data_IF_638070977559
#
_entry.id   IF_638070977559
#
_cell.length_a   1.000
_cell.length_b   1.000
_cell.length_c   1.000
_cell.angle_alpha   90.00
_cell.angle_beta   90.00
_cell.angle_gamma   90.00
#
_symmetry.space_group_name_H-M   'P 1'
#
loop_
_entity.id
_entity.type
_entity.pdbx_description
1 polymer ?
#
# COMPACT_ATOMS: atom_id res chain seq x y z
N UNK A 1 -40.43 41.72 18.62
CA UNK A 1 -40.75 41.70 17.46
C UNK A 1 -39.75 40.06 17.27
N UNK A 2 -41.06 39.05 17.22
CA UNK A 2 -41.34 38.60 16.30
C UNK A 2 -40.79 37.75 15.23
N UNK A 3 -40.98 36.51 15.42
CA UNK A 3 -42.14 35.41 15.63
C UNK A 3 -41.46 33.85 14.55
N UNK A 4 -41.75 32.93 14.93
CA UNK A 4 -42.44 31.50 14.38
C UNK A 4 -41.66 31.23 13.33
N UNK A 5 -41.23 30.03 12.28
CA UNK A 5 -42.26 28.87 12.96
C UNK A 5 -41.25 27.70 11.95
N UNK A 6 -40.90 26.49 12.85
CA UNK A 6 -41.70 25.07 12.92
C UNK A 6 -41.84 24.30 11.09
N UNK A 7 -41.21 23.78 11.25
CA UNK A 7 -40.92 22.72 10.08
C UNK A 7 -40.65 21.44 9.96
N UNK A 8 -41.43 20.54 10.18
CA UNK A 8 -40.96 18.59 10.60
C UNK A 8 -41.46 18.66 9.16
N UNK A 9 -41.49 17.29 8.33
CA UNK A 9 -42.00 16.90 7.09
C UNK A 9 -40.42 15.23 7.08
N UNK A 10 -40.86 14.33 7.67
CA UNK A 10 -41.49 13.13 7.37
C UNK A 10 -40.82 12.24 6.07
N UNK A 11 -40.61 11.24 6.18
CA UNK A 11 -40.27 9.86 5.48
C UNK A 11 -40.51 9.69 4.86
N UNK A 12 -39.95 8.80 3.53
CA UNK A 12 -40.42 7.76 2.40
C UNK A 12 -39.00 6.81 2.30
N UNK A 13 -39.48 5.48 3.31
CA UNK A 13 -38.96 4.22 2.73
C UNK A 13 -39.62 3.37 1.37
N UNK A 14 -39.11 3.39 0.50
CA UNK A 14 -40.12 1.92 -0.14
C UNK A 14 -38.95 0.91 -0.58
N UNK A 15 -39.40 -0.32 -0.24
CA UNK A 15 -39.29 -1.68 0.32
C UNK A 15 -40.08 -1.92 -1.41
N UNK A 16 -39.39 -2.37 -2.05
CA UNK A 16 -40.40 -3.51 -3.01
C UNK A 16 -40.03 -4.98 -2.84
N UNK A 17 -40.98 -5.62 -2.26
CA UNK A 17 -41.37 -6.97 -2.28
C UNK A 17 -42.27 -7.51 -3.40
N UNK A 18 -41.94 -8.63 -4.25
CA UNK A 18 -42.84 -9.27 -4.98
C UNK A 18 -41.38 -10.51 -5.32
N UNK A 19 -42.34 -12.18 -5.12
CA UNK A 19 -43.59 -12.94 -4.82
C UNK A 19 -43.85 -13.79 -6.05
N UNK A 20 -43.94 -14.69 -5.19
CA UNK A 20 -43.98 -15.81 -6.76
C UNK A 20 -42.77 -16.91 -7.09
N UNK A 21 -43.07 -18.48 -6.73
CA UNK A 21 -43.95 -19.13 -6.13
C UNK A 21 -43.50 -20.02 -6.27
N UNK A 22 -44.12 -21.04 -5.29
CA UNK A 22 -43.79 -22.73 -4.38
C UNK A 22 -44.47 -23.54 -5.53
N UNK A 23 -43.51 -24.75 -5.59
CA UNK A 23 -44.53 -25.99 -6.45
C UNK A 23 -44.01 -26.98 -5.67
N UNK A 24 -44.57 -28.01 -4.48
CA UNK A 24 -44.49 -28.65 -4.10
C UNK A 24 -45.14 -30.18 -5.38
N UNK A 25 -43.88 -31.23 -4.87
CA UNK A 25 -44.56 -32.75 -5.28
C UNK A 25 -43.11 -33.66 -4.76
N UNK A 26 -43.61 -34.83 -4.59
CA UNK A 26 -44.16 -35.67 -3.13
C UNK A 26 -42.85 -36.37 -3.05
N UNK A 27 -42.28 -36.68 -1.63
CA UNK A 27 -42.42 -37.89 -0.89
C UNK A 27 -40.40 -38.55 -1.56
N UNK A 28 -39.41 -38.28 -1.15
CA UNK A 28 -38.60 -39.19 -1.04
C UNK A 28 -37.61 -39.00 0.85
N UNK A 29 -37.73 -40.46 1.16
CA UNK A 29 -36.98 -39.93 2.15
C UNK A 29 -35.20 -40.22 1.94
N UNK A 30 -34.86 -38.68 1.79
CA UNK A 30 -33.31 -38.62 2.09
C UNK A 30 -33.07 -38.15 3.92
N UNK A 31 -31.95 -38.53 4.61
CA UNK A 31 -31.92 -38.28 6.21
C UNK A 31 -30.71 -37.66 5.54
N UNK A 32 -31.02 -36.10 5.29
CA UNK A 32 -29.46 -35.04 5.64
C UNK A 32 -29.29 -35.13 6.98
N UNK A 33 -27.94 -35.89 7.29
CA UNK A 33 -27.54 -35.81 8.52
C UNK A 33 -26.51 -33.95 7.80
N UNK A 34 -26.93 -33.44 9.14
CA UNK A 34 -26.48 -32.29 9.80
C UNK A 34 -24.83 -32.54 9.79
N UNK A 35 -24.07 -30.81 8.83
CA UNK A 35 -22.93 -31.35 9.13
C UNK A 35 -22.42 -30.28 10.23
N UNK A 36 -22.65 -30.99 11.64
CA UNK A 36 -21.65 -30.91 12.32
C UNK A 36 -20.01 -30.18 11.94
N UNK A 37 -19.91 -29.40 11.42
CA UNK A 37 -18.57 -28.54 11.12
C UNK A 37 -18.05 -27.38 12.81
N UNK A 38 -18.51 -27.82 13.90
CA UNK A 38 -17.74 -27.40 15.07
C UNK A 38 -16.53 -26.88 14.36
N UNK A 39 -15.69 -25.81 13.55
CA UNK A 39 -14.18 -25.71 13.49
C UNK A 39 -14.02 -24.71 12.39
N UNK A 40 -15.35 -23.84 12.83
CA UNK A 40 -14.94 -21.91 12.40
C UNK A 40 -13.42 -21.77 13.51
N UNK A 41 -12.01 -22.28 12.89
CA UNK A 41 -11.21 -21.57 13.48
C UNK A 41 -11.41 -20.48 12.32
N UNK A 42 -11.87 -19.58 12.81
CA UNK A 42 -11.62 -18.32 12.63
C UNK A 42 -10.32 -17.64 12.87
N UNK A 43 -9.72 -17.43 11.88
CA UNK A 43 -8.14 -17.12 11.89
C UNK A 43 -8.10 -16.10 13.20
N UNK A 44 -7.41 -16.67 14.54
CA UNK A 44 -7.38 -15.31 15.42
C UNK A 44 -6.07 -14.74 14.80
N UNK A 45 -6.48 -13.65 13.70
CA UNK A 45 -5.76 -12.88 13.53
C UNK A 45 -5.56 -11.33 14.43
N UNK A 46 -4.26 -11.82 15.09
CA UNK A 46 -3.91 -10.64 15.87
C UNK A 46 -3.70 -9.65 15.21
N UNK A 47 -4.83 -9.04 16.19
CA UNK A 47 -5.21 -7.05 15.90
C UNK A 47 -3.71 -6.60 15.90
N UNK A 48 -3.30 -5.71 15.07
CA UNK A 48 -2.42 -4.91 15.34
C UNK A 48 -2.52 -4.03 16.43
N UNK A 49 -1.63 -3.84 17.77
CA UNK A 49 -2.00 -2.91 18.53
C UNK A 49 -2.33 -1.71 18.36
N UNK A 50 -3.40 -1.06 19.24
CA UNK A 50 -3.23 0.79 19.13
C UNK A 50 -1.87 1.41 18.76
N UNK A 51 -2.17 1.77 17.58
CA UNK A 51 -0.35 2.51 17.07
C UNK A 51 -0.40 3.75 18.21
N UNK A 52 0.95 4.18 18.31
CA UNK A 52 1.12 5.53 18.61
C UNK A 52 0.79 6.42 18.51
N UNK A 53 0.49 7.25 19.79
CA UNK A 53 -0.60 8.78 19.75
C UNK A 53 0.30 9.66 19.13
N UNK A 54 1.32 9.42 18.45
CA UNK A 54 1.98 10.49 17.33
C UNK A 54 1.91 9.83 15.94
N UNK A 55 1.49 8.51 15.57
CA UNK A 55 1.58 8.45 13.97
C UNK A 55 1.01 9.35 13.96
N UNK A 56 1.89 9.45 12.22
CA UNK A 56 0.80 10.14 10.96
C UNK A 56 0.30 8.86 10.31
N UNK A 57 0.63 8.10 10.19
CA UNK A 57 -0.36 6.63 9.69
C UNK A 57 0.61 5.33 10.46
N UNK A 58 -0.99 4.87 10.17
CA UNK A 58 -0.25 3.47 10.75
C UNK A 58 -0.78 2.87 9.19
N UNK A 59 0.64 2.20 8.77
CA UNK A 59 0.69 1.06 7.34
C UNK A 59 0.02 -0.03 7.62
N UNK A 60 -1.14 -0.18 7.74
CA UNK A 60 -2.05 -0.92 6.75
C UNK A 60 -2.05 -1.21 5.16
N UNK A 61 -1.35 -2.25 4.64
CA UNK A 61 -2.26 -2.57 3.75
C UNK A 61 -3.43 -2.58 3.39
N UNK A 62 -3.71 -1.07 2.26
CA UNK A 62 -5.19 -0.77 2.04
C UNK A 62 -5.78 -2.08 1.36
N UNK A 63 -7.28 -1.76 1.33
CA UNK A 63 -8.01 -3.54 1.06
C UNK A 63 -7.65 -3.74 -0.50
N UNK A 64 -7.67 -2.49 -1.10
CA UNK A 64 -6.77 -3.15 -2.73
C UNK A 64 -5.57 -3.42 -3.24
N UNK A 65 -4.72 -3.58 -2.11
CA UNK A 65 -3.48 -4.09 -1.82
C UNK A 65 -3.29 -5.41 -0.77
N UNK A 66 -4.53 -5.88 -0.02
CA UNK A 66 -4.45 -6.83 0.73
C UNK A 66 -4.69 -8.18 -0.70
N UNK A 67 -5.06 -7.83 -1.67
CA UNK A 67 -5.71 -8.64 -2.77
C UNK A 67 -4.12 -9.16 -3.96
N UNK A 68 -3.05 -7.56 -3.50
CA UNK A 68 -2.18 -7.63 -4.54
C UNK A 68 -1.15 -8.25 -3.78
N UNK A 69 -0.71 -7.93 -2.24
CA UNK A 69 0.80 -8.65 -1.68
C UNK A 69 0.53 -10.00 -2.06
N UNK A 70 1.90 -10.22 -2.31
CA UNK A 70 2.28 -11.58 -2.77
C UNK A 70 2.46 -12.67 -1.19
N UNK A 71 2.47 -12.02 -0.14
CA UNK A 71 3.84 -12.09 1.05
C UNK A 71 2.50 -12.49 2.01
N UNK A 72 2.86 -12.87 3.17
CA UNK A 72 2.76 -12.66 4.57
C UNK A 72 2.78 -11.40 4.91
N UNK A 73 1.61 -10.53 5.21
CA UNK A 73 1.44 -9.03 5.30
C UNK A 73 1.48 -9.11 6.99
N UNK A 74 2.68 -9.15 7.51
CA UNK A 74 2.66 -8.84 9.08
C UNK A 74 2.45 -7.69 9.21
N UNK A 75 1.85 -8.00 10.63
CA UNK A 75 1.26 -6.21 11.44
C UNK A 75 2.14 -5.04 11.26
N UNK A 76 1.72 -3.91 10.73
CA UNK A 76 2.04 -2.41 11.44
C UNK A 76 3.24 -1.68 11.58
N UNK A 77 3.35 -1.42 10.13
CA UNK A 77 5.05 -0.39 10.39
C UNK A 77 3.80 0.67 10.84
N UNK A 78 4.66 1.38 11.75
CA UNK A 78 3.77 3.21 12.11
C UNK A 78 5.09 4.06 11.75
N UNK A 79 4.20 5.37 10.40
CA UNK A 79 5.36 6.30 10.33
C UNK A 79 4.58 7.13 11.12
N UNK A 80 6.06 7.64 11.76
CA UNK A 80 5.94 9.25 12.70
C UNK A 80 6.66 10.04 11.99
N UNK A 81 5.80 11.27 11.79
CA UNK A 81 6.68 12.53 11.83
C UNK A 81 7.87 13.37 13.30
N UNK A 82 9.45 13.24 13.08
CA UNK A 82 10.09 13.51 14.05
C UNK A 82 9.99 15.10 13.98
N UNK A 83 10.49 15.95 15.11
CA UNK A 83 10.97 16.94 14.96
C UNK A 83 11.47 18.38 14.10
N UNK A 84 12.17 17.24 13.83
CA UNK A 84 13.33 17.97 12.35
C UNK A 84 12.37 17.97 11.10
N UNK A 85 11.38 17.29 10.81
CA UNK A 85 10.72 16.98 9.28
C UNK A 85 10.92 15.74 9.15
N UNK A 86 11.82 15.01 9.44
CA UNK A 86 11.78 13.51 8.92
C UNK A 86 10.75 12.36 9.33
N UNK A 87 10.66 11.45 8.68
CA UNK A 87 9.89 10.46 8.53
C UNK A 87 10.60 9.33 9.31
N UNK A 88 9.90 8.91 10.41
CA UNK A 88 10.35 7.81 11.38
C UNK A 88 9.39 6.28 11.34
N UNK A 89 10.17 4.94 10.86
CA UNK A 89 9.52 3.86 10.58
C UNK A 89 9.53 2.86 11.56
N UNK A 90 8.55 2.59 12.52
CA UNK A 90 8.37 1.80 13.68
C UNK A 90 7.89 0.77 13.23
N UNK A 91 8.08 0.10 14.17
CA UNK A 91 7.74 -1.75 14.45
C UNK A 91 6.03 -1.29 15.36
N UNK A 92 5.01 -1.99 14.98
CA UNK A 92 3.46 -1.71 15.60
C UNK A 92 3.89 -3.20 16.02
N UNK A 93 3.98 -3.21 17.28
CA UNK A 93 3.70 -4.32 18.40
C UNK A 93 2.30 -5.20 18.29
N UNK A 94 1.89 -6.76 18.17
CA UNK A 94 0.79 -7.30 17.99
C UNK A 94 0.11 -7.11 19.53
N UNK A 95 -1.18 -7.04 19.36
CA UNK A 95 -1.52 -7.51 20.44
C UNK A 95 -1.67 -8.35 21.84
N UNK A 96 -0.93 -7.76 22.73
CA UNK A 96 0.10 -9.24 23.89
C UNK A 96 1.53 -9.50 23.47
N UNK A 97 1.96 -9.00 22.20
CA UNK A 97 3.59 -8.92 22.37
C UNK A 97 3.88 -7.19 22.94
N UNK A 98 3.67 -7.01 24.40
CA UNK A 98 4.03 -5.38 24.49
C UNK A 98 3.48 -5.28 25.88
N UNK A 99 3.36 -6.67 27.20
CA UNK A 99 2.66 -6.21 28.58
C UNK A 99 3.22 -5.90 29.27
N UNK A 100 4.30 -4.55 29.22
CA UNK A 100 4.87 -4.10 29.86
C UNK A 100 4.98 -2.71 29.71
N UNK A 101 3.91 -1.62 30.52
CA UNK A 101 3.33 -0.35 30.16
C UNK A 101 4.60 1.20 29.25
N UNK A 102 5.75 0.45 28.90
CA UNK A 102 6.35 1.80 28.83
C UNK A 102 7.51 0.91 27.17
N UNK A 103 6.89 -0.07 26.78
CA UNK A 103 8.20 -0.26 25.69
C UNK A 103 7.64 0.60 24.47
N UNK A 104 8.15 1.61 24.39
CA UNK A 104 8.64 2.29 23.07
C UNK A 104 8.99 1.11 21.93
N UNK A 105 8.33 1.41 20.70
CA UNK A 105 8.90 0.52 19.53
C UNK A 105 9.75 0.97 19.08
N UNK A 106 10.37 -0.29 18.51
CA UNK A 106 11.99 0.08 17.78
C UNK A 106 11.74 0.76 16.68
N UNK A 107 12.85 1.96 16.34
CA UNK A 107 12.51 2.87 15.26
C UNK A 107 13.70 1.80 14.40
N UNK A 108 12.90 1.08 13.24
CA UNK A 108 13.15 0.58 12.03
C UNK A 108 14.52 1.45 11.16
N UNK A 109 13.94 3.19 11.24
CA UNK A 109 14.37 3.79 9.81
C UNK A 109 13.88 5.56 9.84
N UNK A 110 15.21 6.30 9.68
CA UNK A 110 14.90 7.39 9.63
C UNK A 110 15.57 8.02 8.25
N UNK A 111 14.70 9.12 7.75
CA UNK A 111 14.43 9.63 6.77
C UNK A 111 13.90 10.92 5.92
N UNK A 112 14.08 11.51 5.32
CA UNK A 112 13.67 12.83 4.36
C UNK A 112 12.02 12.03 3.88
N UNK A 113 11.20 12.61 3.81
CA UNK A 113 9.90 12.14 3.23
C UNK A 113 10.25 13.07 1.73
N UNK A 114 9.63 12.22 0.61
CA UNK A 114 9.63 13.03 -0.86
C UNK A 114 9.12 14.37 -0.62
N UNK A 115 9.82 15.61 -1.20
CA UNK A 115 9.35 16.94 -1.43
C UNK A 115 7.87 17.13 -1.83
N UNK A 116 7.65 16.21 -2.59
CA UNK A 116 5.85 15.94 -3.49
C UNK A 116 5.23 16.25 -2.31
N UNK A 117 5.29 15.66 -1.40
CA UNK A 117 3.98 15.48 -0.13
C UNK A 117 4.11 16.46 0.30
N UNK A 118 4.62 17.80 0.30
CA UNK A 118 4.67 18.72 0.97
C UNK A 118 5.29 18.93 2.25
N UNK A 119 5.35 19.72 3.32
CA UNK A 119 5.88 19.94 4.65
C UNK A 119 5.73 18.92 5.81
N UNK A 120 4.07 18.54 5.61
CA UNK A 120 3.43 18.49 6.69
C UNK A 120 2.70 17.19 6.25
N UNK A 121 3.23 16.26 4.63
CA UNK A 121 2.34 15.23 4.01
C UNK A 121 1.26 15.51 3.73
N UNK A 122 0.86 16.46 3.72
CA UNK A 122 -0.78 17.24 3.53
C UNK A 122 -1.02 16.34 1.79
N UNK A 123 -0.08 16.24 1.15
CA UNK A 123 -0.18 15.84 -0.95
C UNK A 123 -0.34 14.31 -0.76
N UNK A 124 0.02 14.04 0.29
CA UNK A 124 0.86 12.65 0.31
C UNK A 124 -0.54 11.73 1.38
N UNK A 125 -0.64 10.33 0.74
CA UNK A 125 -1.15 8.58 1.33
C UNK A 125 -0.06 8.27 1.39
N UNK A 126 0.02 7.94 2.73
CA UNK A 126 1.38 6.86 3.06
C UNK A 126 0.55 5.64 3.62
N UNK A 127 1.47 4.21 2.87
CA UNK A 127 1.26 3.26 3.39
C UNK A 127 2.10 2.35 3.19
N UNK A 128 2.50 0.80 3.89
CA UNK A 128 3.65 0.14 3.86
C UNK A 128 3.18 -1.45 3.74
N UNK A 129 4.25 -2.21 3.87
CA UNK A 129 4.09 -3.27 4.05
C UNK A 129 5.55 -3.90 4.58
N UNK A 130 5.80 -4.93 5.54
CA UNK A 130 6.89 -5.45 5.77
C UNK A 130 7.12 -6.89 5.21
N UNK A 131 8.05 -7.28 4.41
CA UNK A 131 8.21 -8.85 4.11
C UNK A 131 9.54 -8.95 4.38
N UNK A 132 10.60 -10.12 3.99
CA UNK A 132 11.76 -10.72 4.23
C UNK A 132 12.75 -9.73 4.05
N UNK A 133 12.71 -8.73 3.01
CA UNK A 133 13.66 -7.29 2.66
C UNK A 133 13.59 -6.34 4.15
N UNK A 134 12.90 -6.70 4.80
CA UNK A 134 12.21 -5.52 6.19
C UNK A 134 11.08 -4.53 4.98
N UNK A 135 10.90 -3.42 5.68
CA UNK A 135 9.79 -2.35 5.57
C UNK A 135 10.20 -1.84 4.32
N UNK A 136 8.96 -1.71 3.56
CA UNK A 136 8.61 -0.98 2.44
C UNK A 136 7.68 0.09 2.32
N UNK A 137 8.18 0.94 2.57
CA UNK A 137 6.88 2.52 2.50
C UNK A 137 6.40 2.81 1.08
N UNK A 138 5.40 3.19 0.82
CA UNK A 138 4.82 4.04 -0.36
C UNK A 138 4.22 5.29 0.04
N UNK A 139 4.86 6.14 -0.83
CA UNK A 139 4.00 8.05 -0.72
C UNK A 139 3.36 8.08 -2.14
N UNK A 140 2.02 7.75 -1.88
CA UNK A 140 1.56 8.19 -3.53
C UNK A 140 0.79 9.81 -3.12
N UNK A 141 1.20 10.72 -3.75
CA UNK A 141 0.73 12.19 -4.16
C UNK A 141 -0.32 12.40 -4.73
N UNK A 142 -1.24 12.90 -4.03
CA UNK A 142 -2.62 13.19 -4.75
C UNK A 142 -2.91 13.56 -5.81
N UNK A 143 -4.09 13.32 -6.41
CA UNK A 143 -4.06 13.95 -7.81
C UNK A 143 -5.16 15.03 -7.28
N UNK A 144 -4.89 16.35 -7.59
CA UNK A 144 -5.81 17.57 -7.48
C UNK A 144 -7.23 17.10 -8.08
N UNK A 145 -7.15 16.38 -8.94
CA UNK A 145 -8.45 15.80 -10.26
C UNK A 145 -8.64 14.78 -10.63
N UNK A 146 -7.83 13.59 -9.69
CA UNK A 146 -8.20 12.18 -10.12
C UNK A 146 -7.68 11.27 -8.39
N UNK A 147 -8.57 10.43 -8.64
CA UNK A 147 -8.71 9.21 -7.26
C UNK A 147 -7.26 8.60 -8.00
N UNK A 148 -6.58 8.59 -9.28
CA UNK A 148 -5.33 8.69 -9.43
C UNK A 148 -3.81 9.11 -9.11
N UNK A 149 -3.22 8.80 -8.37
CA UNK A 149 -2.37 9.34 -8.17
C UNK A 149 -1.31 9.88 -9.09
N UNK A 150 -0.46 11.08 -9.12
CA UNK A 150 0.01 11.87 -9.79
C UNK A 150 1.56 11.02 -9.65
N UNK A 151 2.27 10.77 -8.74
CA UNK A 151 3.37 10.48 -8.06
C UNK A 151 3.31 9.05 -7.16
N UNK A 152 3.78 8.35 -7.71
CA UNK A 152 4.25 7.05 -5.98
C UNK A 152 5.77 7.02 -5.71
N UNK A 153 5.88 6.97 -4.98
CA UNK A 153 7.41 6.72 -4.09
C UNK A 153 7.53 5.60 -3.78
N UNK A 154 8.49 4.45 -4.03
CA UNK A 154 8.64 3.47 -3.03
C UNK A 154 10.01 3.28 -2.39
N UNK A 155 9.32 3.48 -0.43
CA UNK A 155 10.31 3.70 0.28
C UNK A 155 11.36 2.70 0.90
N UNK A 156 12.30 2.64 1.03
CA UNK A 156 12.96 1.60 1.90
C UNK A 156 13.76 1.89 2.77
N UNK A 157 14.33 0.56 3.76
CA UNK A 157 15.66 0.71 4.82
C UNK A 157 16.73 0.03 4.48
N UNK A 158 18.03 1.09 4.52
CA UNK A 158 19.15 0.58 4.64
C UNK A 158 19.77 0.91 5.49
N UNK A 159 20.00 -0.38 5.99
CA UNK A 159 20.78 0.10 7.78
C UNK A 159 19.58 0.56 8.53
N UNK A 160 19.91 2.55 9.19
CA UNK A 160 19.16 2.65 9.52
C UNK A 160 18.38 3.76 8.66
N UNK A 161 18.65 4.05 7.37
CA UNK A 161 17.94 4.91 6.68
C UNK A 161 17.04 5.16 5.98
N UNK A 162 15.73 5.45 6.00
CA UNK A 162 14.54 5.52 5.17
C UNK A 162 14.87 6.23 3.94
N UNK A 163 15.01 5.86 3.06
CA UNK A 163 15.18 6.28 1.39
C UNK A 163 13.98 6.01 0.39
N UNK A 164 13.96 6.86 -0.64
CA UNK A 164 12.41 7.01 -1.29
C UNK A 164 13.47 6.87 -2.65
N UNK A 165 12.82 5.99 -3.82
CA UNK A 165 12.85 6.39 -4.87
C UNK A 165 11.45 6.72 -6.08
N UNK A 166 11.87 7.49 -6.75
CA UNK A 166 10.78 7.61 -7.80
C UNK A 166 10.45 6.49 -8.78
N UNK A 167 8.82 5.94 -8.22
CA UNK A 167 8.29 4.79 -8.73
C UNK A 167 8.15 5.16 -11.16
N UNK A 168 8.19 6.42 -11.41
CA UNK A 168 8.46 6.84 -12.63
C UNK A 168 8.82 8.03 -12.95
N UNK A 169 9.68 8.34 -13.98
CA UNK A 169 10.34 9.70 -14.13
C UNK A 169 9.88 10.02 -15.48
N UNK A 170 9.13 11.28 -15.51
CA UNK A 170 8.86 11.92 -16.74
C UNK A 170 7.61 12.76 -16.43
N UNK A 171 6.63 13.12 -17.34
CA UNK A 171 5.61 14.09 -17.29
C UNK A 171 4.18 12.99 -17.33
N UNK A 172 3.67 13.25 -15.93
CA UNK A 172 2.19 12.52 -16.10
C UNK A 172 1.27 12.61 -17.38
N UNK A 173 0.66 11.59 -17.43
CA UNK A 173 -0.24 11.12 -18.82
C UNK A 173 -1.49 12.17 -18.34
N UNK A 174 -2.11 12.59 -19.36
CA UNK A 174 -3.53 13.25 -19.68
C UNK A 174 -4.68 12.69 -20.27
N UNK A 175 -5.79 11.65 -19.29
CA UNK A 175 -6.62 10.76 -19.83
C UNK A 175 -7.90 11.68 -19.31
N UNK A 176 -8.71 12.17 -20.30
CA UNK A 176 -10.01 12.72 -20.43
C UNK A 176 -9.69 14.53 -19.83
N UNK A 177 -8.57 15.37 -19.68
CA UNK A 177 -8.07 16.25 -19.23
C UNK A 177 -7.49 15.80 -17.50
N UNK A 178 -8.05 14.99 -17.37
CA UNK A 178 -7.41 14.42 -15.58
C UNK A 178 -5.92 14.10 -15.89
N UNK A 179 -4.82 15.02 -15.18
CA UNK A 179 -3.64 13.65 -14.77
C UNK A 179 -3.54 12.39 -14.02
N UNK A 180 -2.99 11.78 -14.66
CA UNK A 180 -2.55 10.42 -14.19
C UNK A 180 -1.23 9.92 -14.68
N UNK A 181 -0.89 9.21 -13.31
CA UNK A 181 0.54 8.45 -13.62
C UNK A 181 0.89 7.44 -14.98
N UNK A 182 2.30 7.55 -15.61
CA UNK A 182 1.92 6.89 -16.94
C UNK A 182 1.35 5.39 -16.71
N UNK A 183 0.88 4.70 -17.60
CA UNK A 183 0.76 3.38 -17.34
C UNK A 183 1.34 2.56 -17.05
N UNK A 184 2.87 2.45 -17.02
CA UNK A 184 3.94 2.07 -16.40
C UNK A 184 4.78 2.56 -15.60
N UNK A 185 5.22 1.78 -14.79
CA UNK A 185 6.02 2.10 -13.38
C UNK A 185 7.14 1.12 -12.84
N UNK A 186 7.90 1.52 -12.15
CA UNK A 186 8.71 0.99 -11.57
C UNK A 186 8.24 0.21 -10.37
N UNK A 187 7.38 -1.41 -9.48
CA UNK A 187 7.32 -1.86 -8.70
C UNK A 187 8.80 -2.62 -8.10
N UNK A 188 8.86 -2.70 -6.47
CA UNK A 188 9.67 -3.32 -5.44
C UNK A 188 9.23 -4.21 -6.10
N UNK A 189 10.52 -5.55 -5.99
CA UNK A 189 11.13 -6.81 -5.65
C UNK A 189 11.80 -7.44 -5.57
N UNK A 190 11.70 -8.61 -4.67
CA UNK A 190 12.90 -9.35 -4.23
C UNK A 190 13.63 -10.34 -5.12
N UNK A 191 14.59 -10.06 -5.40
CA UNK A 191 15.11 -10.18 -6.68
C UNK A 191 16.84 -11.51 -5.77
N UNK A 192 16.70 -12.40 -5.23
CA UNK A 192 17.46 -13.50 -4.36
C UNK A 192 17.88 -12.63 -3.04
N UNK A 193 16.47 -11.91 -2.64
CA UNK A 193 17.14 -11.36 -1.20
C UNK A 193 17.47 -9.92 -1.10
N UNK A 194 17.42 -9.36 -2.66
CA UNK A 194 17.82 -8.09 -2.38
C UNK A 194 16.50 -7.19 -3.46
N UNK A 195 16.38 -5.57 -3.05
CA UNK A 195 15.52 -4.96 -3.42
C UNK A 195 16.01 -4.85 -4.82
N UNK A 196 15.00 -4.93 -5.61
CA UNK A 196 14.94 -4.45 -7.10
C UNK A 196 13.84 -3.50 -7.62
N UNK A 197 13.63 -2.64 -8.12
CA UNK A 197 12.76 -1.71 -8.86
C UNK A 197 12.27 -2.17 -10.76
N UNK A 198 11.44 -3.09 -10.92
CA UNK A 198 11.41 -3.24 -12.04
C UNK A 198 10.43 -2.98 -12.58
N UNK A 199 9.83 -3.04 -14.22
CA UNK A 199 8.92 -2.59 -14.00
C UNK A 199 7.48 -3.18 -14.05
N UNK A 200 6.27 -2.29 -13.85
CA UNK A 200 4.70 -2.91 -13.83
C UNK A 200 4.03 -2.49 -14.50
N UNK A 201 2.78 -3.19 -14.86
CA UNK A 201 1.81 -2.23 -15.44
C UNK A 201 0.85 -1.45 -14.48
N UNK A 202 0.63 -0.66 -14.03
CA UNK A 202 -0.32 0.12 -13.22
C UNK A 202 -1.83 0.32 -13.54
N UNK A 203 -2.41 -0.04 -14.97
CA UNK A 203 -3.35 0.02 -15.88
C UNK A 203 -3.20 -1.00 -16.29
N UNK A 204 -5.15 -1.99 -16.59
CA UNK A 204 -5.17 -3.14 -16.81
C UNK A 204 -5.06 -3.00 -18.31
N UNK A 205 -4.94 -1.96 -18.98
CA UNK A 205 -4.80 -2.27 -20.42
C UNK A 205 -3.64 -1.97 -20.74
N UNK A 206 -2.35 -1.65 -20.04
CA UNK A 206 -0.78 -1.19 -19.72
C UNK A 206 -0.05 -3.14 -20.11
N UNK A 207 -0.82 -3.48 -19.81
CA UNK A 207 -0.27 -5.08 -19.87
C UNK A 207 0.35 -5.53 -21.37
N UNK A 208 -0.60 -4.92 -22.05
CA UNK A 208 -0.48 -5.07 -23.75
C UNK A 208 0.51 -4.36 -24.46
N UNK A 209 1.26 -3.53 -24.09
CA UNK A 209 2.12 -2.30 -24.12
C UNK A 209 3.47 -2.65 -23.74
N UNK A 210 4.49 -1.89 -24.13
CA UNK A 210 5.71 -2.38 -23.63
C UNK A 210 6.22 -1.04 -22.96
N UNK A 211 6.90 -0.82 -21.46
CA UNK A 211 7.45 -0.24 -20.87
C UNK A 211 8.26 0.95 -21.94
N UNK A 212 8.46 2.13 -21.82
CA UNK A 212 9.26 3.21 -22.14
C UNK A 212 10.87 3.01 -21.73
N UNK A 213 11.70 3.55 -22.71
CA UNK A 213 13.26 2.60 -22.95
C UNK A 213 13.81 3.82 -21.49
N UNK A 214 13.12 4.70 -21.45
CA UNK A 214 13.84 5.51 -19.96
C UNK A 214 13.31 4.74 -18.74
N UNK A 215 12.34 4.39 -18.49
CA UNK A 215 11.33 2.86 -17.03
C UNK A 215 12.59 2.10 -17.43
N UNK A 216 12.92 1.04 -18.34
CA UNK A 216 13.77 0.24 -18.56
C UNK A 216 14.86 0.47 -18.14
N UNK A 217 15.80 1.51 -19.02
CA UNK A 217 16.66 1.78 -17.88
C UNK A 217 17.18 2.14 -16.61
N UNK A 218 15.69 2.87 -16.11
CA UNK A 218 16.16 2.44 -14.56
C UNK A 218 15.43 1.28 -13.87
N UNK A 219 15.44 0.28 -14.12
CA UNK A 219 15.02 -1.42 -13.68
C UNK A 219 16.22 -2.35 -13.25
N UNK A 220 16.10 -2.41 -11.95
CA UNK A 220 17.14 -3.29 -11.62
C UNK A 220 17.77 -2.66 -10.17
N UNK A 221 18.62 -3.11 -9.74
CA UNK A 221 19.14 -3.14 -8.30
C UNK A 221 19.76 -1.62 -7.98
N UNK A 222 18.43 -1.38 -7.01
CA UNK A 222 18.81 -0.02 -6.29
C UNK A 222 20.02 0.04 -5.23
N UNK A 223 20.67 1.31 -5.04
CA UNK A 223 21.34 1.18 -3.92
C UNK A 223 21.93 2.04 -3.35
N UNK A 224 21.69 2.64 -1.73
CA UNK A 224 21.75 3.84 -0.94
C UNK A 224 22.98 4.00 -0.95
N UNK A 225 23.44 5.83 -1.65
CA UNK A 225 24.47 6.49 -1.27
C UNK A 225 25.31 6.84 0.20
N UNK A 226 26.14 7.64 0.18
CA UNK A 226 26.62 7.83 1.60
C UNK A 226 25.99 8.74 2.35
N UNK A 227 25.22 9.60 1.18
CA UNK A 227 24.42 10.70 1.66
C UNK A 227 23.11 9.93 2.20
N UNK A 228 23.00 8.95 1.99
CA UNK A 228 21.23 8.10 2.05
C UNK A 228 20.38 8.58 0.71
N UNK A 229 20.95 9.13 -0.23
CA UNK A 229 19.82 8.91 -1.86
C UNK A 229 19.62 7.79 -2.58
N UNK A 230 18.73 7.33 -2.48
CA UNK A 230 18.44 6.10 -3.65
C UNK A 230 19.35 6.17 -4.71
N UNK A 231 20.10 5.47 -5.11
CA UNK A 231 20.60 5.54 -6.18
C UNK A 231 20.60 4.14 -7.68
N UNK A 232 19.97 4.40 -9.01
CA UNK A 232 19.25 3.88 -10.14
C UNK A 232 20.26 3.04 -10.80
N UNK A 233 19.92 1.65 -11.26
CA UNK A 233 20.73 1.23 -11.92
C UNK A 233 22.20 2.35 -12.72
N UNK A 234 21.93 2.66 -13.34
CA UNK A 234 22.72 3.91 -14.35
C UNK A 234 23.22 4.71 -13.88
N UNK A 235 23.12 5.34 -12.40
CA UNK A 235 23.68 6.09 -11.50
C UNK A 235 25.23 5.39 -10.64
N UNK A 236 25.09 4.03 -10.44
CA UNK A 236 26.07 3.09 -9.70
C UNK A 236 27.48 2.87 -11.08
N UNK A 237 28.41 3.76 -10.60
CA UNK A 237 29.83 2.95 -11.53
C UNK A 237 30.18 1.42 -11.05
N UNK A 238 29.48 0.87 -10.48
CA UNK A 238 30.16 -0.17 -9.63
C UNK A 238 29.02 -1.56 -10.67
N UNK A 239 28.21 -0.84 -11.82
CA UNK A 239 27.30 -1.98 -12.68
C UNK A 239 26.26 -2.72 -12.17
N UNK A 240 25.52 -2.13 -11.21
CA UNK A 240 24.18 -2.96 -10.84
C UNK A 240 24.02 -3.72 -11.90
N UNK A 241 23.56 -4.82 -11.58
CA UNK A 241 23.61 -5.97 -12.88
C UNK A 241 22.26 -5.91 -12.87
N UNK A 242 22.10 -5.75 -14.34
CA UNK A 242 20.57 -6.18 -14.84
C UNK A 242 20.05 -7.47 -14.25
N UNK A 243 19.00 -7.45 -13.50
CA UNK A 243 18.13 -8.33 -12.89
C UNK A 243 17.64 -9.17 -13.81
N UNK A 244 17.37 -11.03 -13.73
CA UNK A 244 16.22 -11.25 -14.44
C UNK A 244 15.14 -11.17 -14.12
N UNK A 245 13.93 -10.72 -14.61
CA UNK A 245 12.91 -10.52 -13.69
C UNK A 245 12.09 -12.07 -13.74
N UNK A 246 12.43 -12.76 -14.04
CA UNK A 246 12.42 -14.30 -14.37
C UNK A 246 12.21 -14.91 -12.64
N UNK A 247 13.41 -14.11 -11.85
CA UNK A 247 13.96 -14.66 -10.71
C UNK A 247 13.79 -13.91 -9.50
N UNK A 248 12.66 -12.96 -9.75
CA UNK A 248 12.26 -12.24 -8.85
C UNK A 248 10.77 -12.10 -8.47
N UNK A 249 10.45 -11.98 -7.29
CA UNK A 249 8.87 -12.07 -6.59
C UNK A 249 8.98 -10.41 -6.18
N UNK A 250 7.68 -9.83 -6.90
CA UNK A 250 6.90 -9.04 -6.57
C UNK A 250 6.34 -8.75 -5.34
N UNK A 251 6.64 -7.63 -4.88
CA UNK A 251 6.45 -7.51 -3.18
C UNK A 251 5.24 -7.42 -3.23
N UNK A 252 4.41 -6.19 -4.28
CA UNK A 252 2.85 -5.80 -4.52
C UNK A 252 2.89 -5.92 -6.13
N UNK A 253 1.94 -6.51 -6.96
CA UNK A 253 1.11 -6.70 -7.79
C UNK A 253 1.24 -5.68 -8.88
N UNK A 254 0.58 -4.59 -8.46
CA UNK A 254 0.53 -3.34 -9.13
C UNK A 254 0.79 -2.22 -8.17
N UNK A 255 0.93 -1.07 -9.00
CA UNK A 255 1.05 -0.10 -7.63
C UNK A 255 -0.39 1.04 -8.11
N UNK A 256 -0.72 1.41 -7.47
CA UNK A 256 -1.74 2.19 -7.82
C UNK A 256 -1.55 3.37 -8.50
#
# INVERSE_FOLDING_TARGET
MSDERHGLRAALVLAVLGGGACVAGPSGEQREVAPDSSSTESARMLACGQGSARAVALLEPSDALRDQAAGELVCGLALERADDGQLVVRELLREGEGEGEDREPARLGLGPAPEACGAELELCELWGLRDVLGPVVFAQVRGHESEIPVQVYVGWIDGERLTFAETWHGRPSTVDHTRVGPPWALGPFDCEGELALLPVARLPEAGAESPSPTLLALAGRWTVDEAGVAQGPEASSTGTAKVDPASCRALVRALP
#
